data_IF_609836695540
#
_entry.id   IF_609836695540
#
_cell.length_a   1.000
_cell.length_b   1.000
_cell.length_c   1.000
_cell.angle_alpha   90.00
_cell.angle_beta   90.00
_cell.angle_gamma   90.00
#
_symmetry.space_group_name_H-M   'P 1'
#
loop_
_entity.id
_entity.type
_entity.pdbx_description
1 polymer ?
#
# COMPACT_ATOMS: atom_id res chain seq x y z
N UNK A 1 -38.55 -17.39 -48.58
CA UNK A 1 -38.05 -19.04 -47.58
C UNK A 1 -36.87 -18.17 -46.34
N UNK A 2 -36.52 -18.06 -45.08
CA UNK A 2 -36.36 -17.29 -44.10
C UNK A 2 -34.91 -17.64 -44.36
N UNK A 3 -34.00 -17.28 -44.39
CA UNK A 3 -32.55 -17.54 -43.49
C UNK A 3 -31.77 -16.31 -42.90
N UNK A 4 -32.32 -16.03 -41.49
CA UNK A 4 -31.82 -15.53 -40.51
C UNK A 4 -30.47 -15.73 -40.46
N UNK A 5 -29.57 -14.75 -40.68
CA UNK A 5 -27.92 -14.84 -40.31
C UNK A 5 -27.93 -14.49 -38.54
N UNK A 6 -28.14 -14.79 -37.79
CA UNK A 6 -27.58 -14.73 -36.53
C UNK A 6 -26.10 -14.09 -36.21
N UNK A 7 -25.29 -13.50 -36.44
CA UNK A 7 -24.01 -13.17 -36.31
C UNK A 7 -23.45 -13.59 -34.94
N UNK A 8 -23.78 -13.93 -34.07
CA UNK A 8 -23.50 -14.24 -32.57
C UNK A 8 -21.25 -13.60 -32.62
N UNK A 9 -21.83 -12.27 -32.35
CA UNK A 9 -20.41 -11.41 -31.76
C UNK A 9 -20.08 -11.98 -30.73
N UNK A 10 -19.68 -13.03 -30.24
CA UNK A 10 -18.72 -13.36 -29.11
C UNK A 10 -17.55 -12.15 -28.99
N UNK A 11 -18.02 -11.32 -27.85
CA UNK A 11 -17.19 -10.40 -27.54
C UNK A 11 -16.33 -11.41 -26.82
N UNK A 12 -14.68 -11.66 -27.44
CA UNK A 12 -13.74 -12.33 -26.70
C UNK A 12 -13.20 -10.94 -25.62
N UNK A 13 -13.77 -10.97 -24.08
CA UNK A 13 -13.14 -10.45 -23.38
C UNK A 13 -11.83 -11.13 -23.02
N UNK A 14 -10.76 -10.41 -23.09
CA UNK A 14 -9.41 -11.13 -22.70
C UNK A 14 -9.47 -11.15 -21.37
N UNK A 15 -9.95 -12.03 -21.03
CA UNK A 15 -9.59 -12.78 -19.51
C UNK A 15 -8.30 -12.87 -19.60
N UNK A 16 -7.41 -11.62 -19.45
CA UNK A 16 -6.23 -11.44 -18.75
C UNK A 16 -6.11 -12.26 -17.89
N UNK A 17 -5.20 -13.11 -17.14
CA UNK A 17 -4.99 -14.24 -16.20
C UNK A 17 -5.25 -13.27 -14.81
N UNK A 18 -6.38 -13.14 -14.12
CA UNK A 18 -6.54 -12.62 -13.00
C UNK A 18 -6.45 -13.81 -12.34
N UNK A 19 -5.43 -14.69 -12.33
CA UNK A 19 -4.64 -16.02 -11.62
C UNK A 19 -4.88 -15.68 -10.28
N UNK A 20 -5.11 -15.89 -9.04
CA UNK A 20 -4.27 -15.88 -7.53
C UNK A 20 -4.28 -14.47 -7.12
N UNK A 21 -5.41 -13.31 -7.41
CA UNK A 21 -5.15 -11.90 -6.32
C UNK A 21 -6.36 -12.71 -5.46
N UNK A 22 -5.98 -12.50 -4.07
CA UNK A 22 -6.97 -12.82 -3.09
C UNK A 22 -8.35 -12.12 -3.20
N UNK A 23 -9.50 -12.55 -3.47
CA UNK A 23 -10.83 -12.04 -3.91
C UNK A 23 -11.64 -10.78 -2.93
N UNK A 24 -10.58 -11.16 -2.00
CA UNK A 24 -11.43 -10.09 -0.50
C UNK A 24 -10.48 -8.86 -0.75
N UNK A 25 -9.03 -8.95 -1.07
CA UNK A 25 -8.29 -7.95 -1.84
C UNK A 25 -9.09 -7.24 -2.84
N UNK A 26 -8.74 -7.94 -4.05
CA UNK A 26 -9.43 -7.91 -5.55
C UNK A 26 -10.60 -6.84 -4.96
N UNK A 27 -11.71 -7.01 -4.31
CA UNK A 27 -12.96 -6.11 -4.47
C UNK A 27 -12.64 -4.98 -3.88
N UNK A 28 -11.81 -4.75 -3.09
CA UNK A 28 -11.44 -3.15 -2.23
C UNK A 28 -10.75 -2.78 -2.87
N UNK A 29 -9.43 -3.26 -3.84
CA UNK A 29 -8.99 -2.60 -4.99
C UNK A 29 -9.90 -2.15 -6.47
N UNK A 30 -10.81 -2.65 -6.87
CA UNK A 30 -11.68 -2.88 -7.50
C UNK A 30 -12.79 -1.21 -7.67
N UNK A 31 -13.16 -1.64 -6.44
CA UNK A 31 -13.68 -0.70 -5.85
C UNK A 31 -13.15 1.05 -5.43
N UNK A 32 -11.51 1.03 -5.68
CA UNK A 32 -10.69 2.04 -5.01
C UNK A 32 -10.02 2.84 -6.89
N UNK A 33 -9.88 4.24 -6.38
CA UNK A 33 -9.61 4.95 -7.17
C UNK A 33 -7.71 4.83 -7.82
N UNK A 34 -7.36 4.31 -8.66
CA UNK A 34 -6.01 3.98 -8.89
C UNK A 34 -5.21 5.72 -8.78
N UNK A 35 -4.31 5.15 -7.64
CA UNK A 35 -3.17 6.46 -7.88
C UNK A 35 -2.44 6.76 -9.60
N UNK A 36 -2.20 7.81 -9.28
CA UNK A 36 -1.42 8.28 -10.59
C UNK A 36 -0.16 8.45 -10.14
N UNK A 37 0.02 8.83 -9.00
CA UNK A 37 1.58 9.02 -8.56
C UNK A 37 1.21 9.27 -6.78
N UNK A 38 2.22 8.75 -5.84
CA UNK A 38 2.10 9.07 -4.84
C UNK A 38 2.96 10.64 -4.28
N UNK A 39 3.75 10.59 -4.72
CA UNK A 39 4.58 12.15 -4.59
C UNK A 39 3.54 13.12 -4.80
N UNK A 40 3.08 12.92 -6.44
CA UNK A 40 2.40 13.91 -6.91
C UNK A 40 0.29 14.52 -5.91
N UNK A 41 -0.09 13.35 -5.39
CA UNK A 41 -0.49 12.79 -4.52
C UNK A 41 -0.60 13.83 -3.29
N UNK A 42 0.23 13.64 -2.56
CA UNK A 42 0.85 13.96 -1.50
C UNK A 42 1.29 15.36 -1.76
N UNK A 43 2.00 15.85 -2.34
CA UNK A 43 1.87 17.36 -2.81
C UNK A 43 0.69 17.99 -2.92
N UNK A 44 -0.20 17.44 -3.76
CA UNK A 44 -1.40 18.38 -3.89
C UNK A 44 -2.37 18.31 -2.33
N UNK A 45 -2.48 17.27 -1.84
CA UNK A 45 -3.31 16.85 -0.83
C UNK A 45 -2.73 18.23 0.25
N UNK A 46 -1.59 17.73 0.92
CA UNK A 46 -0.75 18.68 1.79
C UNK A 46 -0.94 20.16 1.36
N UNK A 47 -0.58 20.32 0.20
CA UNK A 47 -0.64 22.03 -0.71
C UNK A 47 0.27 23.07 0.59
N UNK A 48 1.88 22.37 0.69
CA UNK A 48 2.10 23.61 1.54
C UNK A 48 2.46 24.65 0.37
N UNK A 49 1.79 25.73 1.30
CA UNK A 49 2.02 27.18 0.60
C UNK A 49 3.06 27.61 1.11
N UNK A 50 4.45 28.04 0.68
CA UNK A 50 5.37 28.29 1.32
C UNK A 50 5.39 29.42 1.94
N UNK A 51 5.63 30.19 3.04
CA UNK A 51 5.72 31.70 3.59
C UNK A 51 5.70 32.86 2.39
N UNK A 52 4.98 33.56 3.45
CA UNK A 52 4.89 35.04 2.60
C UNK A 52 4.02 35.43 1.42
N UNK A 53 4.17 34.89 0.64
CA UNK A 53 3.55 34.76 -1.06
C UNK A 53 2.75 33.50 -0.98
N UNK A 54 1.75 32.99 -0.60
CA UNK A 54 1.18 31.79 -0.56
C UNK A 54 -0.27 32.19 -1.37
N UNK A 55 -0.34 32.10 -2.88
CA UNK A 55 -1.36 32.79 -3.33
C UNK A 55 -2.57 32.08 -2.16
N UNK A 56 -3.97 32.95 -2.29
CA UNK A 56 -5.27 32.24 -1.75
C UNK A 56 -5.52 30.97 -2.65
N UNK A 57 -5.33 31.49 -3.44
CA UNK A 57 -5.42 29.90 -4.05
C UNK A 57 -5.00 28.36 -3.99
N UNK A 58 -3.81 28.49 -3.85
CA UNK A 58 -3.20 27.27 -3.49
C UNK A 58 -3.69 26.47 -2.00
N UNK A 59 -4.21 27.56 -1.22
CA UNK A 59 -4.68 26.75 0.04
C UNK A 59 -6.20 26.18 -0.26
N UNK A 60 -6.96 27.18 -0.91
CA UNK A 60 -8.39 26.80 -1.81
C UNK A 60 -7.83 25.61 -2.51
N UNK A 61 -7.20 25.41 -3.45
CA UNK A 61 -7.36 24.19 -4.46
C UNK A 61 -6.80 22.82 -3.59
N UNK A 62 -5.77 23.42 -2.47
CA UNK A 62 -5.52 22.14 -1.72
C UNK A 62 -6.94 21.59 -0.84
N UNK A 63 -7.83 22.51 -0.12
CA UNK A 63 -8.92 21.96 0.20
C UNK A 63 -9.78 21.84 -0.53
N UNK A 64 -10.38 22.36 -1.39
CA UNK A 64 -11.07 21.38 -2.96
C UNK A 64 -10.09 20.03 -3.08
N UNK A 65 -9.15 20.03 -3.05
CA UNK A 65 -8.72 18.57 -3.21
C UNK A 65 -8.69 17.71 -2.37
N UNK A 66 -8.67 18.10 -1.26
CA UNK A 66 -8.88 17.19 0.06
C UNK A 66 -10.54 16.79 0.26
N UNK A 67 -11.22 17.62 0.03
CA UNK A 67 -12.86 17.40 0.02
C UNK A 67 -13.14 16.70 -1.15
N UNK A 68 -13.06 16.32 -2.35
CA UNK A 68 -12.95 15.82 -3.38
C UNK A 68 -12.45 14.23 -3.34
N UNK A 69 -11.43 14.18 -2.55
CA UNK A 69 -10.73 12.91 -1.87
C UNK A 69 -11.44 12.66 -0.54
N UNK A 70 -12.13 13.22 0.39
CA UNK A 70 -12.37 12.53 1.42
C UNK A 70 -13.67 11.49 1.41
N UNK A 71 -13.22 10.20 2.33
CA UNK A 71 -14.23 9.14 1.90
C UNK A 71 -13.28 8.23 0.65
N UNK A 72 -13.00 8.89 -0.36
CA UNK A 72 -12.81 7.78 -1.54
C UNK A 72 -11.08 6.97 -1.20
N UNK A 73 -11.67 5.67 -1.84
CA UNK A 73 -10.49 4.50 -0.92
C UNK A 73 -9.92 4.99 -2.53
N UNK A 74 -8.34 4.52 -2.14
CA UNK A 74 -7.04 4.82 -3.09
C UNK A 74 -6.76 3.25 -3.39
N UNK A 75 -5.94 3.21 -4.63
CA UNK A 75 -5.25 2.41 -4.96
C UNK A 75 -3.65 2.79 -5.03
N UNK A 76 -2.47 2.21 -4.56
CA UNK A 76 -1.21 2.24 -4.91
C UNK A 76 -0.22 0.69 -5.04
N UNK A 77 0.43 -0.08 -5.64
CA UNK A 77 1.26 -0.98 -6.16
C UNK A 77 2.69 0.13 -5.50
N UNK A 78 3.44 -0.21 -4.58
CA UNK A 78 5.07 0.42 -4.06
C UNK A 78 6.14 -0.82 -5.15
N UNK A 79 6.33 -0.03 -5.98
CA UNK A 79 7.76 -0.38 -6.94
C UNK A 79 8.76 -0.50 -6.46
N UNK A 80 9.32 0.94 -5.89
CA UNK A 80 10.99 1.03 -6.07
C UNK A 80 11.38 1.05 -4.51
N UNK A 81 10.85 1.15 -3.58
CA UNK A 81 11.34 0.87 -2.27
C UNK A 81 10.31 -0.31 -0.94
N UNK A 82 9.97 -1.15 -2.14
CA UNK A 82 8.99 -2.33 -0.41
C UNK A 82 9.76 -2.34 0.59
N UNK A 83 11.19 -2.69 0.02
CA UNK A 83 11.83 -3.63 0.86
C UNK A 83 12.55 -2.69 2.36
N UNK A 84 12.28 -1.16 2.38
CA UNK A 84 12.14 -1.08 3.47
C UNK A 84 11.00 -0.90 4.78
N UNK A 85 9.74 -1.23 3.72
CA UNK A 85 8.27 -1.13 4.79
C UNK A 85 8.56 -2.76 4.59
N UNK A 86 8.83 -3.70 4.49
CA UNK A 86 8.30 -5.08 4.57
C UNK A 86 9.49 -5.54 4.91
N UNK A 87 9.44 -6.65 6.42
CA UNK A 87 10.93 -7.02 7.07
C UNK A 87 10.37 -8.49 7.07
N UNK A 88 11.19 -9.88 7.13
CA UNK A 88 10.74 -11.09 8.11
C UNK A 88 11.05 -10.68 8.80
N UNK A 89 10.01 -10.67 9.91
CA UNK A 89 10.21 -10.89 11.36
C UNK A 89 10.65 -12.54 12.29
N UNK A 90 9.93 -13.55 11.32
CA UNK A 90 10.14 -14.69 11.89
C UNK A 90 9.94 -16.14 11.02
N UNK A 91 10.90 -16.90 11.10
CA UNK A 91 10.65 -18.36 10.24
C UNK A 91 10.80 -19.67 11.25
N UNK A 92 9.67 -20.38 11.17
CA UNK A 92 9.69 -21.80 11.72
C UNK A 92 9.89 -23.33 10.63
N UNK A 93 11.30 -23.46 11.23
CA UNK A 93 11.33 -24.34 9.73
C UNK A 93 10.90 -26.09 10.00
N UNK A 94 10.73 -26.14 10.60
CA UNK A 94 9.56 -27.34 10.99
C UNK A 94 8.39 -27.45 10.40
N UNK A 95 7.22 -26.20 10.06
CA UNK A 95 6.16 -26.37 9.65
C UNK A 95 5.98 -25.00 8.39
N UNK A 96 7.39 -24.64 8.14
CA UNK A 96 7.41 -23.78 7.28
C UNK A 96 6.42 -21.70 7.27
N UNK A 97 5.79 -22.01 8.78
CA UNK A 97 5.36 -20.70 9.10
C UNK A 97 5.98 -19.63 9.14
N UNK A 98 5.48 -18.12 9.12
CA UNK A 98 6.42 -17.15 8.82
C UNK A 98 5.44 -15.88 9.45
N UNK A 99 6.55 -14.63 9.86
CA UNK A 99 5.97 -13.48 9.69
C UNK A 99 6.41 -12.42 9.22
N UNK A 100 6.07 -11.72 8.68
CA UNK A 100 6.34 -10.59 7.57
C UNK A 100 5.31 -9.08 8.67
N UNK A 101 6.67 -8.62 9.26
CA UNK A 101 6.33 -7.24 9.67
C UNK A 101 6.01 -6.24 8.46
N UNK A 102 5.09 -5.49 8.64
CA UNK A 102 5.16 -4.04 7.67
C UNK A 102 4.97 -2.79 8.28
N UNK A 103 6.07 -1.75 7.98
CA UNK A 103 6.05 -0.42 8.13
C UNK A 103 5.03 -0.02 7.62
N UNK A 104 3.76 0.95 7.57
CA UNK A 104 3.07 1.60 6.99
C UNK A 104 3.44 3.31 7.31
N UNK A 105 4.72 3.17 6.27
CA UNK A 105 5.42 4.72 5.96
C UNK A 105 5.31 4.30 4.56
N UNK A 106 4.64 5.20 4.06
CA UNK A 106 5.08 5.69 2.22
C UNK A 106 6.25 6.82 1.93
N UNK A 107 7.26 6.82 2.01
CA UNK A 107 7.58 7.99 1.66
C UNK A 107 7.30 8.50 -0.27
N UNK A 108 6.79 9.62 -0.48
CA UNK A 108 6.88 10.49 -1.68
C UNK A 108 7.03 11.76 -1.65
N UNK A 109 8.66 11.91 -2.32
CA UNK A 109 9.15 13.66 -1.97
C UNK A 109 9.41 13.40 -0.96
N UNK A 110 9.21 15.11 -0.48
CA UNK A 110 9.56 15.56 0.83
C UNK A 110 8.15 15.21 1.97
N UNK A 111 7.26 14.57 1.93
CA UNK A 111 5.87 13.61 2.28
C UNK A 111 6.27 12.19 2.31
N UNK A 112 5.18 11.95 3.50
CA UNK A 112 4.58 10.65 3.54
C UNK A 112 3.37 10.39 3.65
N UNK A 113 2.77 9.28 3.29
CA UNK A 113 1.68 8.38 3.28
C UNK A 113 1.64 7.65 5.11
N UNK A 114 1.02 7.92 5.76
CA UNK A 114 1.15 6.76 7.03
C UNK A 114 -0.57 6.10 7.51
N UNK A 115 0.04 5.24 7.77
CA UNK A 115 -1.04 4.35 8.58
C UNK A 115 -1.56 4.63 9.50
N UNK A 116 -2.41 5.80 9.96
CA UNK A 116 -2.96 6.31 11.29
C UNK A 116 -2.15 7.97 11.52
N UNK A 117 -2.11 8.57 12.73
CA UNK A 117 -1.41 9.91 12.46
C UNK A 117 -0.43 9.32 13.45
N UNK A 118 1.20 9.39 12.90
CA UNK A 118 2.20 9.33 13.62
C UNK A 118 1.93 10.04 14.97
N UNK A 119 2.75 10.13 16.03
CA UNK A 119 2.75 10.86 17.42
C UNK A 119 4.37 11.44 18.17
N UNK A 120 5.00 11.17 17.36
CA UNK A 120 6.88 11.49 18.15
C UNK A 120 7.66 10.30 16.87
N UNK A 121 8.60 11.17 16.57
CA UNK A 121 9.95 11.00 15.91
C UNK A 121 10.83 9.98 16.73
N UNK A 122 11.33 8.89 15.88
CA UNK A 122 12.83 8.72 16.61
C UNK A 122 13.78 9.45 16.85
N UNK A 123 15.32 9.51 17.41
CA UNK A 123 16.51 10.22 17.58
C UNK A 123 17.18 10.58 16.19
N UNK A 124 16.74 9.88 15.07
CA UNK A 124 17.11 10.16 13.89
C UNK A 124 16.34 11.19 12.85
N UNK A 125 14.86 11.45 13.37
CA UNK A 125 13.90 12.23 12.95
C UNK A 125 12.65 11.51 12.04
N UNK A 126 12.64 10.04 12.32
CA UNK A 126 12.02 9.41 11.69
C UNK A 126 10.45 8.72 12.52
N UNK A 127 9.29 9.26 11.58
CA UNK A 127 8.68 9.12 12.34
C UNK A 127 8.13 7.56 13.16
N UNK A 128 7.54 7.91 14.28
CA UNK A 128 7.50 5.77 14.99
C UNK A 128 5.88 5.50 14.78
N UNK A 129 6.04 4.49 14.16
CA UNK A 129 4.73 3.76 13.58
C UNK A 129 4.51 2.29 14.29
N UNK A 130 3.42 2.15 14.45
CA UNK A 130 3.25 0.42 15.02
C UNK A 130 3.62 -0.41 13.56
N UNK A 131 4.27 -1.62 13.90
CA UNK A 131 4.39 -2.82 12.71
C UNK A 131 3.09 -3.12 12.19
N UNK A 132 3.08 -3.22 11.65
CA UNK A 132 1.44 -4.16 11.42
C UNK A 132 2.25 -5.70 10.71
N UNK A 133 1.40 -6.64 11.39
CA UNK A 133 2.16 -8.22 11.01
C UNK A 133 1.19 -9.17 10.23
N UNK A 134 1.39 -9.74 9.11
CA UNK A 134 0.70 -10.54 8.51
C UNK A 134 1.58 -11.87 8.51
N UNK A 135 0.47 -13.11 9.02
CA UNK A 135 1.26 -14.55 9.12
C UNK A 135 1.66 -15.52 7.49
N UNK A 136 2.04 -16.30 7.32
CA UNK A 136 2.06 -17.39 6.01
C UNK A 136 2.41 -18.36 6.14
N UNK A 137 2.33 -19.67 5.47
CA UNK A 137 3.24 -20.72 5.68
C UNK A 137 3.84 -20.35 3.88
N UNK A 138 4.97 -21.07 3.94
CA UNK A 138 5.70 -20.71 2.47
C UNK A 138 5.24 -21.90 2.00
N UNK A 139 5.47 -21.56 0.73
CA UNK A 139 5.33 -22.33 -0.60
C UNK A 139 6.01 -23.87 -0.61
N UNK A 140 5.45 -25.26 -0.77
CA UNK A 140 6.28 -26.25 -1.24
C UNK A 140 7.69 -25.76 -1.49
N UNK A 141 8.61 -26.36 -0.89
CA UNK A 141 10.21 -27.05 -1.69
C UNK A 141 10.55 -25.30 -0.84
N UNK A 142 9.95 -24.32 -0.17
CA UNK A 142 10.41 -23.48 0.30
C UNK A 142 11.26 -23.61 1.73
N UNK A 143 12.72 -22.86 1.73
CA UNK A 143 13.13 -22.78 3.03
C UNK A 143 13.36 -21.52 3.63
N UNK A 144 13.94 -21.16 5.00
CA UNK A 144 14.34 -20.06 5.67
C UNK A 144 15.07 -18.95 5.12
N UNK A 145 16.03 -19.73 4.17
CA UNK A 145 16.84 -19.04 3.30
C UNK A 145 16.19 -18.42 1.60
N UNK A 146 15.31 -19.41 1.72
CA UNK A 146 14.73 -18.68 0.13
C UNK A 146 13.51 -17.98 0.78
N UNK A 147 12.92 -17.87 1.86
CA UNK A 147 12.50 -16.95 2.26
C UNK A 147 13.14 -15.75 2.61
N UNK A 148 13.64 -15.60 3.22
CA UNK A 148 14.89 -14.26 3.99
C UNK A 148 15.21 -13.83 2.21
N UNK A 149 15.73 -14.89 1.82
CA UNK A 149 16.28 -14.07 0.29
C UNK A 149 14.76 -13.35 -0.54
N UNK A 150 13.88 -13.59 -0.48
CA UNK A 150 13.02 -12.85 -1.05
C UNK A 150 12.76 -11.57 -0.91
N UNK A 151 13.07 -11.16 1.12
CA UNK A 151 13.15 -9.85 1.29
C UNK A 151 14.51 -8.74 0.68
N UNK A 152 15.59 -9.52 0.91
CA UNK A 152 16.83 -9.10 1.03
C UNK A 152 16.90 -8.78 -0.90
N UNK A 153 16.54 -9.48 -2.05
CA UNK A 153 16.79 -9.27 -3.08
C UNK A 153 15.75 -8.34 -3.88
N UNK A 154 15.20 -7.97 -2.63
CA UNK A 154 14.10 -7.13 -3.08
C UNK A 154 12.97 -7.80 -4.19
N UNK A 155 13.06 -9.02 -3.76
CA UNK A 155 12.20 -9.80 -4.82
C UNK A 155 10.18 -9.66 -4.04
N UNK A 156 9.79 -8.70 -3.25
CA UNK A 156 8.76 -8.72 -2.43
C UNK A 156 7.71 -7.12 -3.65
N UNK A 157 6.50 -7.50 -3.48
CA UNK A 157 6.05 -6.53 -4.24
C UNK A 157 4.69 -6.02 -2.63
N UNK A 158 4.28 -4.68 -2.73
CA UNK A 158 3.29 -4.28 -1.77
C UNK A 158 2.53 -3.69 -2.62
N UNK A 159 0.90 -4.10 -2.16
CA UNK A 159 -0.06 -3.16 -3.13
C UNK A 159 -1.20 -3.15 -1.66
N UNK A 160 -1.74 -1.94 -2.21
CA UNK A 160 -2.13 -1.09 -0.66
C UNK A 160 -3.60 -0.39 -0.98
N UNK A 161 -4.63 -0.46 -0.22
CA UNK A 161 -5.65 0.45 -0.75
C UNK A 161 -5.93 0.53 1.06
N UNK A 162 -6.23 2.38 0.89
CA UNK A 162 -6.47 3.44 1.82
C UNK A 162 -7.66 4.21 1.54
N UNK A 163 -7.86 4.77 2.33
CA UNK A 163 -8.64 5.45 2.96
C UNK A 163 -7.78 7.29 3.55
N UNK A 164 -7.19 8.62 2.38
CA UNK A 164 -6.57 9.43 3.14
C UNK A 164 -7.53 10.49 3.99
N UNK A 165 -7.39 10.60 5.17
CA UNK A 165 -7.42 11.45 6.69
C UNK A 165 -7.47 12.90 6.57
N UNK A 166 -6.36 12.58 7.32
CA UNK A 166 -5.96 14.15 7.25
C UNK A 166 -3.97 14.68 7.21
N UNK A 167 -3.91 15.67 7.31
CA UNK A 167 -2.43 16.29 7.51
C UNK A 167 -2.03 16.09 8.79
N UNK A 168 -0.71 15.52 9.08
CA UNK A 168 0.02 14.89 10.10
C UNK A 168 0.87 16.03 10.03
N UNK A 169 1.76 16.65 11.30
CA UNK A 169 3.35 17.50 11.21
C UNK A 169 3.85 16.79 12.59
N UNK A 170 5.28 16.29 12.20
CA UNK A 170 5.98 16.53 13.48
C UNK A 170 7.22 17.17 13.57
N UNK A 171 7.35 17.79 15.08
CA UNK A 171 8.95 18.64 15.20
C UNK A 171 9.98 17.13 14.47
N UNK A 172 11.22 17.91 13.98
CA UNK A 172 12.26 16.71 14.12
C UNK A 172 13.57 17.18 15.63
N UNK A 173 14.07 16.14 15.92
CA UNK A 173 15.53 16.65 16.54
C UNK A 173 16.28 17.33 15.28
N UNK A 174 17.00 18.51 16.18
CA UNK A 174 17.59 19.90 15.46
C UNK A 174 16.80 20.95 14.53
N UNK A 175 15.43 20.61 14.71
CA UNK A 175 14.68 21.82 14.09
C UNK A 175 13.86 21.14 12.45
N UNK A 176 13.14 22.39 12.42
CA UNK A 176 11.98 21.90 11.54
C UNK A 176 10.71 21.04 11.25
N UNK A 177 9.76 20.97 10.75
CA UNK A 177 9.01 20.16 10.88
C UNK A 177 9.28 19.02 9.64
N UNK A 178 8.44 17.68 9.70
CA UNK A 178 8.06 17.03 8.72
C UNK A 178 6.61 16.54 8.63
N UNK A 179 6.08 16.44 7.70
CA UNK A 179 4.45 16.56 7.20
C UNK A 179 3.95 15.23 6.08
N UNK A 180 3.42 14.90 6.65
CA UNK A 180 2.70 13.81 5.93
C UNK A 180 0.96 13.67 5.99
N UNK A 181 0.62 13.07 5.30
CA UNK A 181 -0.83 12.03 5.28
C UNK A 181 -1.13 11.40 5.92
N UNK A 182 -2.19 11.78 6.68
CA UNK A 182 -2.56 10.31 7.66
C UNK A 182 -4.15 9.70 6.60
N UNK A 183 -3.74 8.15 6.31
CA UNK A 183 -4.41 7.52 6.18
C UNK A 183 -4.96 5.67 7.04
N UNK A 184 -6.21 5.56 6.77
CA UNK A 184 -7.10 4.47 7.33
C UNK A 184 -6.45 3.61 6.25
N UNK A 185 -5.41 2.22 6.64
CA UNK A 185 -5.52 1.32 5.13
C UNK A 185 -6.57 0.26 5.62
N UNK A 186 -6.81 0.26 4.36
CA UNK A 186 -8.04 -1.12 4.57
C UNK A 186 -7.60 -2.20 4.00
N UNK A 187 -6.92 -2.53 3.30
CA UNK A 187 -5.92 -3.56 2.84
C UNK A 187 -4.68 -3.47 2.33
N UNK A 188 -3.34 -4.48 2.99
CA UNK A 188 -2.28 -4.57 1.95
C UNK A 188 -2.01 -6.29 1.58
N UNK A 189 -1.75 -6.02 0.51
CA UNK A 189 -1.27 -7.05 -0.18
C UNK A 189 0.30 -7.18 -0.08
N UNK A 190 1.15 -8.86 0.24
CA UNK A 190 2.16 -8.58 0.36
C UNK A 190 2.40 -10.00 -1.13
N UNK A 191 3.34 -9.84 -1.98
CA UNK A 191 3.30 -10.61 -3.20
C UNK A 191 4.48 -11.41 -3.41
N UNK A 192 5.30 -12.02 -4.00
CA UNK A 192 6.32 -12.45 -4.57
C UNK A 192 6.69 -11.95 -5.99
N UNK A 193 7.18 -11.08 -6.27
CA UNK A 193 7.34 -10.11 -7.35
C UNK A 193 7.48 -10.58 -8.95
N UNK A 194 7.75 -11.59 -8.86
CA UNK A 194 8.13 -12.85 -10.32
C UNK A 194 6.93 -13.43 -10.36
N UNK A 195 6.54 -14.25 -9.51
CA UNK A 195 5.66 -15.19 -9.43
C UNK A 195 4.31 -14.56 -9.23
N UNK A 196 3.90 -13.31 -8.53
CA UNK A 196 2.41 -12.82 -7.41
C UNK A 196 1.99 -13.36 -6.55
N UNK A 197 2.78 -14.59 -6.08
CA UNK A 197 2.32 -15.36 -4.69
C UNK A 197 2.33 -14.72 -3.62
N UNK A 198 1.26 -14.76 -3.77
CA UNK A 198 0.76 -13.90 -1.91
C UNK A 198 1.57 -14.21 -1.15
N UNK A 199 2.62 -14.05 -0.34
CA UNK A 199 3.16 -14.07 0.68
C UNK A 199 2.04 -13.61 2.20
N UNK A 200 1.14 -12.52 2.24
CA UNK A 200 0.73 -12.18 3.30
C UNK A 200 -0.40 -11.10 2.90
N UNK A 201 -1.64 -11.19 3.59
CA UNK A 201 -2.50 -10.26 3.21
C UNK A 201 -2.79 -9.62 4.76
N UNK A 202 -2.91 -8.40 4.84
CA UNK A 202 -3.71 -7.42 5.88
C UNK A 202 -5.07 -6.72 5.68
N UNK A 203 -6.39 -7.00 6.06
CA UNK A 203 -7.34 -6.44 6.01
C UNK A 203 -8.09 -6.00 6.65
N UNK A 204 -8.78 -5.05 7.11
CA UNK A 204 -9.86 -4.70 8.21
C UNK A 204 -8.82 -4.74 9.65
N UNK A 205 -7.85 -3.74 9.69
CA UNK A 205 -6.99 -4.20 10.99
C UNK A 205 -6.71 -5.38 11.22
N UNK A 206 -5.58 -5.90 10.83
CA UNK A 206 -5.37 -7.40 10.87
C UNK A 206 -4.76 -8.07 10.31
N UNK A 207 -4.21 -9.25 10.68
CA UNK A 207 -3.70 -10.43 9.30
C UNK A 207 -5.05 -11.40 9.01
N UNK A 208 -4.91 -11.32 7.57
CA UNK A 208 -5.96 -11.50 7.61
C UNK A 208 -5.80 -12.84 6.18
N UNK A 209 -4.46 -13.61 6.43
CA UNK A 209 -3.88 -14.52 5.52
C UNK A 209 -4.72 -15.55 5.88
N UNK A 210 -5.19 -16.64 4.35
CA UNK A 210 -5.70 -17.75 4.95
C UNK A 210 -4.49 -18.85 4.70
N UNK A 211 -4.75 -19.60 5.74
CA UNK A 211 -3.86 -20.93 6.30
C UNK A 211 -3.72 -21.87 5.01
N UNK A 212 -3.50 -22.33 4.23
CA UNK A 212 -3.31 -23.04 2.98
C UNK A 212 -3.21 -24.52 3.90
N UNK A 213 -4.43 -24.64 4.30
CA UNK A 213 -4.03 -26.00 4.95
C UNK A 213 -3.74 -27.56 3.86
#
# INVERSE_FOLDING_TARGET
>A
MNRCFAALFALLVPALALADVDQRFARLRDAAEPLGGLSAFLNRYIGECGDMFASPDCRTKADEFRKAYKGKKMYMIITEDVATMVSPAGYQPSTGDYTIDILPFFAGGKYALTHGTPKKTDAAGNPVLPLLKVTGTTPEGWNGGMFARAFSSKAVRLAVVFTPLDIWSLSKPGGGKIFGVAARMEAMLVTEGRTGDQLGLWLDGKDANTKKR
#
